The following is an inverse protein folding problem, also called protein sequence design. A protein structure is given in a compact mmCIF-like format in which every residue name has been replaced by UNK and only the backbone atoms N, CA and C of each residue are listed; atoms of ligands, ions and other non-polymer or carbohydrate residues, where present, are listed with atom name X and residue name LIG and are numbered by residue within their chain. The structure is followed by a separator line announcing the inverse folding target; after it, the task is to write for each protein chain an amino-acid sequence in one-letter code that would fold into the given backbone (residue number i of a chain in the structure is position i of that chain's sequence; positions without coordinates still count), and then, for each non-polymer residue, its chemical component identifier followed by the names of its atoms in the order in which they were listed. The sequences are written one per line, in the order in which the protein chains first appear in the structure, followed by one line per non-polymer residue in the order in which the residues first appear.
data_IF_378607206472
#
_entry.id   IF_378607206472
#
_cell.length_a   1.000
_cell.length_b   1.000
_cell.length_c   1.000
_cell.angle_alpha   90.00
_cell.angle_beta   90.00
_cell.angle_gamma   90.00
#
_symmetry.space_group_name_H-M   'P 1'
#
loop_
_entity.id
_entity.type
_entity.pdbx_description
1 polymer ?
#
# COMPACT_ATOMS: atom_id res chain seq x y z
N UNK A 1 9.03 26.13 -0.59
CA UNK A 1 10.16 24.92 -0.87
C UNK A 1 8.93 23.58 -0.50
N UNK A 2 9.21 23.25 -1.95
CA UNK A 2 8.28 22.01 -2.42
C UNK A 2 8.66 20.88 -1.69
N UNK A 3 7.78 20.35 -0.49
CA UNK A 3 7.78 18.92 -0.28
C UNK A 3 7.98 18.02 -1.53
N UNK A 4 8.87 17.79 -1.94
CA UNK A 4 9.51 17.32 -3.12
C UNK A 4 8.80 15.64 -3.01
N UNK A 5 8.60 15.20 -1.17
CA UNK A 5 8.47 13.94 -0.59
C UNK A 5 6.88 13.70 -1.20
N UNK A 6 6.02 14.91 -0.78
CA UNK A 6 4.79 14.14 -1.38
C UNK A 6 3.97 14.21 -2.62
N UNK A 7 4.80 14.63 -3.58
CA UNK A 7 4.45 14.41 -5.05
C UNK A 7 5.10 13.32 -5.49
N UNK A 8 6.12 13.02 -4.85
CA UNK A 8 6.85 11.74 -5.05
C UNK A 8 6.46 10.83 -4.77
N UNK A 9 5.98 10.16 -3.52
CA UNK A 9 5.56 8.84 -3.05
C UNK A 9 4.44 8.35 -3.96
N UNK A 10 3.58 8.97 -4.93
CA UNK A 10 2.37 8.74 -5.77
C UNK A 10 2.69 7.07 -6.78
N UNK A 11 3.66 7.90 -7.18
CA UNK A 11 4.05 6.55 -7.93
C UNK A 11 4.82 5.62 -7.88
N UNK A 12 4.50 4.34 -8.55
CA UNK A 12 5.19 3.31 -8.45
C UNK A 12 7.48 3.48 -8.33
N UNK A 13 7.44 4.03 -9.30
CA UNK A 13 9.04 4.54 -9.76
C UNK A 13 9.84 5.04 -8.81
N UNK A 14 8.81 6.10 -8.23
CA UNK A 14 9.38 7.04 -7.40
C UNK A 14 9.45 6.31 -6.03
N UNK A 15 8.19 5.83 -5.28
CA UNK A 15 8.72 4.74 -4.32
C UNK A 15 9.62 3.70 -4.28
N UNK A 16 9.71 3.23 -5.64
CA UNK A 16 11.06 1.97 -5.68
C UNK A 16 12.25 3.11 -5.51
N UNK A 17 12.56 3.82 -5.93
CA UNK A 17 13.70 4.52 -5.89
C UNK A 17 14.02 4.87 -4.25
N UNK A 18 12.94 5.63 -3.73
CA UNK A 18 12.65 5.96 -2.07
C UNK A 18 13.10 4.84 -1.69
N UNK A 19 12.63 3.15 -1.87
CA UNK A 19 12.92 2.17 -1.04
C UNK A 19 14.01 1.87 -1.17
N UNK A 20 14.74 1.80 -2.27
CA UNK A 20 15.89 1.32 -3.03
C UNK A 20 17.38 2.35 -2.43
N UNK A 21 16.63 3.04 -2.61
CA UNK A 21 18.09 4.28 -2.62
C UNK A 21 18.35 4.60 -4.04
N UNK A 22 17.93 3.73 -5.36
CA UNK A 22 19.03 3.62 -6.66
C UNK A 22 17.99 4.92 -7.21
N UNK A 23 18.61 5.80 -7.56
CA UNK A 23 18.27 6.83 -9.55
C UNK A 23 17.02 5.54 -10.21
N UNK A 24 16.50 6.22 -10.56
CA UNK A 24 15.41 5.93 -11.49
C UNK A 24 15.77 5.50 -12.81
N UNK A 25 16.99 5.31 -13.35
CA UNK A 25 17.71 4.97 -14.13
C UNK A 25 18.20 3.59 -13.93
N UNK A 26 18.23 3.55 -12.81
CA UNK A 26 18.84 2.21 -12.06
C UNK A 26 18.29 1.19 -11.37
N UNK A 27 16.95 1.66 -10.96
CA UNK A 27 15.92 1.19 -10.29
C UNK A 27 15.39 -0.25 -11.85
N UNK A 28 14.75 -1.17 -10.95
CA UNK A 28 14.47 -2.61 -11.99
C UNK A 28 13.40 -2.15 -12.79
N UNK A 29 12.51 -1.44 -11.68
CA UNK A 29 10.74 -1.56 -12.27
C UNK A 29 10.98 0.37 -12.30
N UNK A 30 11.13 0.37 -13.55
CA UNK A 30 10.58 2.16 -14.26
C UNK A 30 9.50 2.80 -14.09
N UNK A 31 8.22 2.09 -14.05
CA UNK A 31 7.12 2.61 -14.12
C UNK A 31 6.13 1.51 -13.32
N UNK A 32 5.25 1.74 -13.85
CA UNK A 32 3.56 1.07 -13.07
C UNK A 32 3.63 -0.49 -14.03
N UNK A 33 4.74 -0.90 -13.69
CA UNK A 33 5.03 -2.49 -14.11
C UNK A 33 3.94 -3.12 -13.11
N UNK A 34 2.53 -3.65 -13.84
CA UNK A 34 1.81 -4.41 -13.03
C UNK A 34 1.44 -5.99 -13.62
N UNK A 35 1.58 -6.66 -12.30
CA UNK A 35 1.50 -8.12 -12.28
C UNK A 35 0.29 -8.45 -12.58
N UNK A 36 -0.32 -9.44 -13.67
CA UNK A 36 -1.46 -10.02 -13.81
C UNK A 36 -1.57 -11.55 -13.55
N UNK A 37 -2.82 -11.63 -13.02
CA UNK A 37 -3.12 -13.18 -12.59
C UNK A 37 -4.21 -13.38 -12.54
N UNK A 38 -4.58 -14.58 -11.66
CA UNK A 38 -5.90 -15.04 -11.33
C UNK A 38 -6.23 -14.18 -9.98
N UNK A 39 -6.44 -12.69 -10.20
CA UNK A 39 -7.14 -11.99 -8.80
C UNK A 39 -8.45 -12.07 -8.62
N UNK A 40 -8.98 -11.91 -7.20
CA UNK A 40 -10.39 -11.77 -7.00
C UNK A 40 -10.41 -10.14 -7.52
N UNK A 41 -9.66 -9.08 -7.39
CA UNK A 41 -9.64 -7.89 -7.78
C UNK A 41 -9.98 -7.94 -8.88
N UNK A 42 -11.28 -7.35 -9.83
CA UNK A 42 -11.47 -7.57 -10.73
C UNK A 42 -11.96 -6.02 -11.09
N UNK A 43 -11.47 -5.40 -12.30
CA UNK A 43 -11.54 -4.24 -12.58
C UNK A 43 -12.20 -3.85 -14.20
N UNK A 44 -13.53 -3.05 -14.03
CA UNK A 44 -13.74 -2.95 -15.41
C UNK A 44 -13.55 -1.72 -16.10
N UNK A 45 -12.71 -1.37 -17.32
CA UNK A 45 -12.38 -0.74 -17.89
C UNK A 45 -12.94 -0.96 -19.34
N UNK A 46 -13.39 0.09 -20.44
CA UNK A 46 -14.15 -0.32 -21.40
C UNK A 46 -14.44 -1.53 -21.80
N UNK A 47 -15.23 -2.22 -21.16
CA UNK A 47 -16.35 -3.09 -21.08
C UNK A 47 -15.24 -4.28 -21.19
N UNK A 48 -14.25 -4.83 -20.01
CA UNK A 48 -13.43 -5.91 -20.25
C UNK A 48 -12.72 -5.80 -18.50
N UNK A 49 -13.17 -6.96 -18.41
CA UNK A 49 -12.33 -7.47 -16.63
C UNK A 49 -11.03 -7.39 -16.85
N UNK A 50 -10.43 -6.90 -15.85
CA UNK A 50 -9.06 -6.99 -15.84
C UNK A 50 -8.71 -7.09 -14.21
N UNK A 51 -7.49 -8.47 -14.38
CA UNK A 51 -7.46 -9.26 -13.21
C UNK A 51 -6.06 -8.74 -12.73
N UNK A 52 -5.73 -7.56 -11.97
CA UNK A 52 -4.31 -7.31 -11.99
C UNK A 52 -4.35 -7.65 -10.19
N UNK A 53 -2.99 -8.43 -9.72
CA UNK A 53 -3.11 -8.63 -8.58
C UNK A 53 -1.95 -8.10 -7.52
N UNK A 54 -1.04 -7.07 -8.49
CA UNK A 54 0.00 -6.02 -8.22
C UNK A 54 0.73 -5.98 -9.23
N UNK A 55 1.91 -5.10 -8.37
CA UNK A 55 3.12 -4.42 -9.09
C UNK A 55 4.27 -5.68 -9.07
N UNK A 56 5.25 -5.28 -9.72
CA UNK A 56 6.57 -5.91 -9.88
C UNK A 56 7.20 -6.30 -9.14
N UNK A 57 7.65 -7.48 -7.75
CA UNK A 57 7.99 -7.36 -6.60
C UNK A 57 9.55 -7.12 -6.72
N UNK A 58 9.81 -6.38 -5.72
CA UNK A 58 11.51 -5.84 -5.40
C UNK A 58 12.08 -7.04 -5.64
N UNK A 59 13.30 -7.18 -5.83
CA UNK A 59 14.41 -7.70 -6.11
C UNK A 59 14.94 -8.20 -4.69
N UNK A 60 15.04 -9.69 -4.30
CA UNK A 60 14.81 -10.31 -3.36
C UNK A 60 16.37 -9.66 -2.50
N UNK A 61 17.62 -9.65 -3.44
CA UNK A 61 18.76 -9.76 -2.85
C UNK A 61 19.32 -8.39 -2.62
N UNK A 62 17.96 -7.15 -3.27
CA UNK A 62 18.49 -5.72 -2.93
C UNK A 62 17.62 -5.49 -1.73
N UNK A 63 18.30 -5.17 -0.43
CA UNK A 63 18.01 -4.65 0.91
C UNK A 63 17.26 -3.45 0.47
N UNK A 64 16.11 -3.10 0.57
CA UNK A 64 15.23 -1.83 1.01
C UNK A 64 15.40 -0.81 2.35
N UNK A 65 15.06 0.14 2.40
CA UNK A 65 15.14 1.18 3.31
C UNK A 65 14.04 0.61 4.77
N UNK A 66 13.20 0.23 4.03
CA UNK A 66 12.46 -0.66 5.80
C UNK A 66 13.41 -1.80 6.83
N UNK A 67 14.07 -2.35 5.84
CA UNK A 67 14.99 -3.60 6.26
C UNK A 67 15.87 -3.09 6.69
N UNK A 68 16.51 -1.85 6.57
CA UNK A 68 17.93 -1.35 7.08
C UNK A 68 17.58 -0.35 8.30
N UNK A 69 15.87 0.04 8.24
CA UNK A 69 15.63 0.79 9.39
C UNK A 69 15.43 0.01 11.03
N UNK A 70 14.69 -1.73 10.56
CA UNK A 70 14.30 -2.56 11.40
C UNK A 70 16.01 -3.21 11.99
N UNK A 71 16.84 -3.23 11.11
CA UNK A 71 18.25 -4.22 11.53
C UNK A 71 18.87 -2.91 12.41
N UNK A 72 18.69 -1.85 12.19
CA UNK A 72 19.46 -0.73 13.10
C UNK A 72 18.11 -0.53 14.58
N UNK A 73 17.41 -1.28 14.83
CA UNK A 73 16.40 -1.27 15.96
C UNK A 73 15.07 0.01 15.73
N UNK A 74 14.51 0.07 14.76
CA UNK A 74 13.56 0.98 14.35
C UNK A 74 12.23 0.28 14.57
N UNK A 75 11.10 0.46 15.02
CA UNK A 75 9.97 -0.28 15.12
C UNK A 75 9.51 0.71 13.70
N UNK A 76 8.87 -0.61 12.74
CA UNK A 76 8.62 -0.21 11.11
C UNK A 76 7.02 -0.21 11.12
N UNK A 77 6.18 0.97 10.41
CA UNK A 77 5.17 0.71 10.12
C UNK A 77 5.10 1.37 8.70
N UNK A 78 4.26 1.11 7.94
CA UNK A 78 3.42 1.82 6.42
C UNK A 78 1.73 1.75 6.67
N UNK A 79 1.88 2.83 5.99
CA UNK A 79 -0.13 2.82 5.85
C UNK A 79 -0.47 3.65 4.37
N UNK A 80 -1.08 2.50 3.52
CA UNK A 80 -1.58 3.54 2.66
C UNK A 80 -1.14 2.23 0.97
N UNK A 81 -0.51 2.71 0.19
CA UNK A 81 0.22 1.60 -1.17
C UNK A 81 0.92 1.13 -0.87
N UNK A 82 1.32 0.09 -0.96
CA UNK A 82 2.61 -0.41 -1.01
C UNK A 82 2.92 -0.33 -2.07
N UNK A 83 2.76 -1.24 -3.12
CA UNK A 83 2.93 -0.87 -5.00
C UNK A 83 4.34 -1.62 -4.86
N UNK A 84 4.92 -2.24 -4.09
CA UNK A 84 6.47 -3.42 -4.09
C UNK A 84 6.39 -4.90 -4.20
N UNK A 85 4.99 -5.19 -4.42
CA UNK A 85 4.49 -6.73 -4.95
C UNK A 85 3.38 -6.96 -4.92
N UNK A 86 2.81 -8.12 -5.08
CA UNK A 86 1.87 -8.44 -4.69
C UNK A 86 1.47 -9.89 -3.56
N UNK A 87 0.09 -10.11 -3.41
CA UNK A 87 0.18 -10.80 -2.29
C UNK A 87 0.45 -12.45 -2.84
N UNK A 88 1.58 -12.73 -2.01
CA UNK A 88 2.13 -14.07 -2.00
C UNK A 88 3.09 -14.18 -2.56
N UNK A 89 3.96 -12.61 -3.22
CA UNK A 89 4.92 -12.63 -3.46
C UNK A 89 6.12 -12.86 -2.82
N UNK A 90 7.41 -12.61 -2.80
CA UNK A 90 8.55 -12.39 -2.17
C UNK A 90 8.87 -11.23 -1.56
N UNK A 91 7.90 -10.13 -2.01
CA UNK A 91 8.31 -8.61 -1.54
C UNK A 91 6.44 -7.95 -0.86
N UNK A 92 6.18 -8.86 -0.42
CA UNK A 92 5.58 -8.18 0.77
C UNK A 92 5.49 -7.36 1.89
N UNK A 93 4.70 -6.39 2.44
CA UNK A 93 5.62 -5.71 3.44
C UNK A 93 6.11 -6.51 5.30
N UNK A 94 5.37 -7.73 5.44
CA UNK A 94 6.01 -8.88 6.39
C UNK A 94 7.51 -9.09 5.99
N UNK A 95 7.59 -8.86 4.92
CA UNK A 95 8.75 -9.91 4.33
C UNK A 95 9.68 -9.06 4.10
N UNK A 96 9.12 -7.33 4.17
CA UNK A 96 10.51 -6.99 3.51
C UNK A 96 10.68 -5.39 4.37
N UNK A 97 10.58 -5.97 6.07
CA UNK A 97 11.33 -5.12 6.94
C UNK A 97 9.89 -4.05 7.64
N UNK A 98 8.66 -4.69 7.51
CA UNK A 98 7.77 -3.61 8.22
C UNK A 98 6.84 -4.20 9.18
N UNK A 99 6.90 -3.85 10.74
CA UNK A 99 6.07 -4.82 11.66
C UNK A 99 4.55 -4.63 11.33
N UNK A 100 4.12 -3.70 11.48
CA UNK A 100 3.02 -2.76 10.90
C UNK A 100 2.37 -2.87 9.93
N UNK A 101 1.61 -2.94 9.05
CA UNK A 101 1.20 -2.35 7.41
C UNK A 101 -0.58 -3.00 7.75
N UNK A 102 -0.77 -1.60 6.99
CA UNK A 102 -2.42 -1.49 6.59
C UNK A 102 -2.61 -0.47 5.38
N UNK A 103 -3.56 -1.00 4.01
CA UNK A 103 -3.23 -0.25 2.85
C UNK A 103 -3.47 -1.35 1.92
N UNK A 104 -3.33 -0.84 0.54
CA UNK A 104 -3.45 -1.40 -0.41
C UNK A 104 -2.25 -1.91 -0.83
N UNK A 105 -1.82 -3.73 -1.20
CA UNK A 105 -0.67 -4.10 -2.25
C UNK A 105 -0.83 -3.72 -3.15
N UNK A 106 -1.63 -3.66 -3.53
CA UNK A 106 -1.52 -3.36 -5.65
C UNK A 106 -2.00 -2.02 -5.28
N UNK A 107 -1.36 -1.21 -6.11
CA UNK A 107 -1.41 0.29 -7.15
C UNK A 107 -2.40 0.12 -7.48
N UNK A 108 -3.21 -1.02 -8.37
CA UNK A 108 -4.36 -0.09 -9.54
C UNK A 108 -5.44 -0.38 -8.51
N UNK A 109 -5.27 -1.15 -7.28
CA UNK A 109 -6.85 -1.36 -6.48
C UNK A 109 -6.94 -0.27 -5.48
N UNK A 110 -5.52 0.68 -4.91
CA UNK A 110 -5.35 2.09 -4.29
C UNK A 110 -6.19 2.90 -5.04
N UNK A 111 -7.06 3.24 -6.67
CA UNK A 111 -8.00 4.12 -7.02
C UNK A 111 -9.54 3.70 -6.47
N UNK A 112 -9.70 2.79 -5.95
CA UNK A 112 -10.70 2.42 -5.23
C UNK A 112 -10.96 2.91 -4.00
N UNK A 113 -11.76 3.65 -3.61
CA UNK A 113 -11.68 4.77 -2.63
C UNK A 113 -12.45 4.36 -1.59
N UNK A 114 -13.53 3.43 -1.89
CA UNK A 114 -14.72 2.33 -1.27
C UNK A 114 -14.35 0.19 -1.61
N UNK A 115 -13.55 0.48 -1.69
CA UNK A 115 -12.88 -1.25 -1.89
C UNK A 115 -13.34 -2.79 -1.22
N UNK A 116 -13.45 -3.52 -1.89
CA UNK A 116 -13.72 -4.56 -1.18
C UNK A 116 -13.13 -5.43 0.06
N UNK A 117 -11.74 -4.75 0.15
CA UNK A 117 -11.15 -5.14 0.96
C UNK A 117 -9.54 -4.51 1.19
N UNK A 118 -8.79 -4.20 2.25
CA UNK A 118 -7.64 -3.92 2.41
C UNK A 118 -6.80 -4.59 2.98
N UNK A 119 -5.48 -4.82 3.23
CA UNK A 119 -4.42 -5.57 3.37
C UNK A 119 -3.95 -5.21 4.72
N UNK A 120 -3.93 -6.04 5.81
CA UNK A 120 -3.27 -5.56 7.50
C UNK A 120 -2.26 -6.75 7.16
N UNK A 121 -1.27 -6.43 7.95
CA UNK A 121 0.43 -7.17 8.33
C UNK A 121 0.41 -6.20 9.82
N UNK A 122 0.34 -7.78 10.99
CA UNK A 122 0.67 -6.95 12.69
C UNK A 122 1.67 -7.78 12.62
N UNK A 123 2.78 -7.85 13.05
CA UNK A 123 3.41 -8.44 13.94
C UNK A 123 3.14 -8.21 15.51
N UNK A 124 2.51 -7.18 16.00
CA UNK A 124 2.10 -7.30 17.35
C UNK A 124 0.87 -8.61 17.56
N UNK A 125 0.18 -8.55 16.65
CA UNK A 125 -0.81 -9.50 16.48
C UNK A 125 -0.61 -10.81 16.51
N UNK A 126 0.31 -11.04 15.45
CA UNK A 126 1.07 -12.45 15.63
C UNK A 126 0.82 -12.97 13.95
N UNK A 127 0.29 -11.69 13.29
CA UNK A 127 -0.16 -12.56 11.86
C UNK A 127 1.13 -12.90 11.07
N UNK A 128 0.93 -14.10 10.65
CA UNK A 128 2.53 -15.02 9.93
C UNK A 128 2.51 -14.31 8.73
N UNK A 129 1.38 -13.66 8.09
CA UNK A 129 1.61 -13.13 6.83
C UNK A 129 0.48 -11.85 6.51
N UNK A 130 0.84 -11.23 5.42
CA UNK A 130 -0.11 -10.14 4.88
C UNK A 130 -1.96 -11.13 4.79
N UNK A 131 -2.67 -10.61 5.46
CA UNK A 131 -4.46 -10.78 5.26
C UNK A 131 -5.12 -10.17 4.96
N UNK A 132 -6.19 -10.32 4.53
CA UNK A 132 -7.36 -9.27 3.47
C UNK A 132 -8.27 -8.81 4.94
N UNK A 133 -8.74 -7.33 5.24
CA UNK A 133 -9.57 -7.24 5.37
C UNK A 133 -10.55 -6.61 4.93
N UNK A 134 -11.78 -7.72 5.19
CA UNK A 134 -13.13 -7.26 3.98
C UNK A 134 -13.75 -6.02 4.72
N UNK A 135 -14.58 -5.49 3.62
CA UNK A 135 -14.83 -4.19 4.02
C UNK A 135 -16.55 -4.33 3.76
N UNK A 136 -17.01 -5.00 5.25
CA UNK A 136 -18.35 -5.44 5.11
C UNK A 136 -19.93 -4.69 4.55
N UNK A 137 -19.70 -3.63 4.69
CA UNK A 137 -20.18 -2.45 4.32
C UNK A 137 -20.18 -2.08 2.68
N UNK A 138 -19.07 -2.17 2.52
CA UNK A 138 -18.99 -2.18 0.86
C UNK A 138 -19.42 -3.27 -0.13
N UNK A 139 -18.60 -4.27 0.70
CA UNK A 139 -19.60 -5.69 -0.22
C UNK A 139 -20.78 -5.74 -0.20
N UNK A 140 -21.65 -5.25 0.20
CA UNK A 140 -23.07 -5.29 -0.25
C UNK A 140 -23.44 -4.62 -1.70
N UNK A 141 -22.76 -3.60 -1.64
CA UNK A 141 -22.85 -3.15 -2.92
C UNK A 141 -21.92 -3.10 -4.41
N UNK A 142 -22.02 -3.13 -5.48
CA UNK A 142 -21.68 -3.26 -6.81
C UNK A 142 -20.22 -2.28 -6.27
N UNK A 143 -18.86 -3.03 -6.99
CA UNK A 143 -18.18 -1.99 -7.28
C UNK A 143 -18.23 -0.68 -8.50
N UNK A 144 -19.29 -0.82 -9.19
CA UNK A 144 -19.72 0.12 -10.35
C UNK A 144 -21.08 0.14 -10.77
N UNK A 145 -21.79 1.35 -10.97
CA UNK A 145 -22.87 1.50 -11.08
C UNK A 145 -23.47 2.69 -10.10
N UNK A 146 -24.66 2.89 -10.31
CA UNK A 146 -25.34 3.95 -9.45
C UNK A 146 -25.52 3.29 -7.53
N UNK A 147 -25.56 2.02 -7.63
CA UNK A 147 -24.77 1.26 -6.61
C UNK A 147 -23.82 1.99 -5.41
N UNK A 148 -22.70 2.21 -6.26
CA UNK A 148 -21.15 2.10 -5.63
C UNK A 148 -21.67 3.76 -4.81
N UNK A 149 -22.60 4.28 -4.58
CA UNK A 149 -22.59 5.43 -4.04
C UNK A 149 -23.02 5.13 -2.55
N UNK A 150 -23.32 3.92 -2.36
CA UNK A 150 -24.21 3.39 -0.85
C UNK A 150 -23.10 2.71 -0.22
N UNK A 151 -22.27 2.29 -0.79
CA UNK A 151 -20.68 2.00 -0.13
C UNK A 151 -20.25 3.40 0.97
N UNK A 152 -19.50 2.86 2.19
CA UNK A 152 -19.77 4.03 2.90
C UNK A 152 -18.29 3.80 3.73
N UNK A 153 -17.36 2.35 4.16
CA UNK A 153 -16.24 2.29 4.38
C UNK A 153 -15.12 3.15 3.24
N UNK A 154 -14.53 4.07 3.59
CA UNK A 154 -14.03 5.22 2.97
C UNK A 154 -12.62 4.70 3.46
N UNK A 155 -11.98 4.16 2.32
CA UNK A 155 -10.34 3.68 2.87
C UNK A 155 -9.48 4.79 3.50
N UNK A 156 -8.99 5.83 2.93
CA UNK A 156 -8.20 7.06 3.66
C UNK A 156 -8.69 6.62 4.87
N UNK A 157 -9.95 7.20 5.26
CA UNK A 157 -10.11 7.25 7.16
C UNK A 157 -9.31 6.23 7.57
N UNK A 158 -9.85 5.39 6.87
CA UNK A 158 -9.55 3.92 7.76
C UNK A 158 -8.44 3.57 7.63
N UNK A 159 -7.44 4.00 6.73
CA UNK A 159 -5.70 3.78 6.89
C UNK A 159 -5.56 5.13 7.72
N UNK A 160 -6.10 5.85 7.54
CA UNK A 160 -5.47 7.46 8.65
C UNK A 160 -5.61 6.55 10.30
N UNK A 161 -6.85 6.43 10.32
CA UNK A 161 -6.82 6.03 11.51
C UNK A 161 -6.01 5.00 12.61
N UNK A 162 -5.71 3.60 11.33
CA UNK A 162 -4.61 2.96 11.68
C UNK A 162 -3.34 3.38 12.00
N UNK A 163 -3.29 4.84 11.21
CA UNK A 163 -1.69 5.18 11.19
C UNK A 163 -1.81 6.01 12.29
N UNK A 164 -2.84 6.87 12.63
CA UNK A 164 -2.80 7.46 13.90
C UNK A 164 -2.81 6.27 15.46
N UNK A 165 -3.24 5.49 15.47
CA UNK A 165 -3.60 4.33 16.54
C UNK A 165 -1.71 4.06 16.65
N UNK A 166 -1.04 3.79 15.47
CA UNK A 166 0.01 2.95 15.63
C UNK A 166 1.15 3.59 15.93
N UNK A 167 0.75 5.37 15.48
CA UNK A 167 1.75 6.28 16.05
C UNK A 167 1.44 6.46 17.72
N UNK A 168 0.12 6.23 18.26
CA UNK A 168 -0.09 6.93 19.49
C UNK A 168 0.59 5.57 20.62
N UNK A 169 0.56 4.52 19.93
CA UNK A 169 1.66 3.29 20.39
C UNK A 169 3.09 3.28 20.43
N UNK A 170 3.85 4.33 19.84
CA UNK A 170 5.15 4.58 19.85
C UNK A 170 5.63 4.97 21.14
N UNK A 171 6.53 3.93 21.67
CA UNK A 171 7.80 4.40 22.90
C UNK A 171 8.40 5.59 22.49
N UNK A 172 8.01 6.35 23.18
CA UNK A 172 9.41 7.77 22.59
C UNK A 172 11.16 7.64 23.00
N UNK A 173 11.10 6.23 23.86
CA UNK A 173 12.15 5.37 24.21
C UNK A 173 12.98 4.74 22.92
N UNK A 174 12.29 4.17 21.69
CA UNK A 174 12.74 3.41 20.89
C UNK A 174 12.68 4.24 19.67
N UNK A 175 13.34 4.30 18.60
CA UNK A 175 12.76 4.83 17.33
C UNK A 175 11.98 4.32 16.51
N UNK A 176 11.35 4.83 15.81
CA UNK A 176 10.12 4.31 14.77
C UNK A 176 10.42 4.71 13.54
N UNK A 177 10.10 3.84 12.44
CA UNK A 177 10.33 4.52 10.69
C UNK A 177 8.73 4.40 10.07
N UNK A 178 8.06 5.45 9.86
CA UNK A 178 6.56 5.36 9.42
C UNK A 178 6.77 5.43 8.25
N UNK A 179 6.16 4.88 7.27
CA UNK A 179 5.79 5.32 5.94
C UNK A 179 3.98 5.69 5.68
N UNK A 180 3.57 6.95 5.28
CA UNK A 180 2.35 7.29 4.55
C UNK A 180 2.42 7.09 3.59
N UNK A 181 1.72 6.41 2.84
CA UNK A 181 1.87 6.45 0.98
C UNK A 181 0.26 6.81 1.04
N UNK A 182 -0.76 7.72 1.32
CA UNK A 182 -2.26 7.97 1.32
C UNK A 182 -2.58 7.80 -0.42
N UNK A 183 -3.71 7.63 -0.78
CA UNK A 183 -4.41 7.74 -2.19
C UNK A 183 -4.80 8.91 -2.46
N UNK A 184 -3.87 9.35 -3.74
CA UNK A 184 -4.70 10.51 -3.89
C UNK A 184 -4.91 11.72 -3.32
N UNK A 185 -3.74 12.23 -2.36
CA UNK A 185 -3.55 13.76 -2.04
C UNK A 185 -3.55 14.81 -3.16
N UNK A 186 -3.70 14.74 -4.69
CA UNK A 186 -3.64 15.87 -5.59
C UNK A 186 -5.29 16.17 -6.41
N UNK A 187 -6.62 15.34 -5.52
CA UNK A 187 -8.07 15.35 -6.59
C UNK A 187 -8.62 15.77 -5.75
N UNK A 188 -8.15 16.47 -4.21
CA UNK A 188 -9.18 17.23 -3.43
C UNK A 188 -9.38 18.31 -3.54
N UNK A 189 -8.84 19.46 -4.44
CA UNK A 189 -8.75 20.35 -4.45
C UNK A 189 -9.64 21.05 -5.60
N UNK A 190 -10.23 20.12 -6.88
CA UNK A 190 -10.87 20.60 -7.88
C UNK A 190 -12.01 19.63 -8.01
N UNK A 191 -12.84 19.37 -6.91
CA UNK A 191 -14.04 18.57 -7.19
C UNK A 191 -15.19 19.25 -6.77
#
# INVERSE_FOLDING_TARGET
RDCLLSRGLGDVYKRQSFMTGQHTGHCEVRGNKEYWGNSPIIMYGNNKEYSVVGQHPYDPDHVILPEIMKDNGYTTGMFGKWAGGYEGSCSTPDKRGIDEYYGYICQFQAHLYYPNFLNRYSKALGDTGVVRIVMDENIKYPMYGPEYQKRSQYSADMIHEKAMEWLDQQDTKQPFFGIFTYTCLLYTSDA
#
